data_IF_530259892016
#
_entry.id   IF_530259892016
#
_cell.length_a   1.000
_cell.length_b   1.000
_cell.length_c   1.000
_cell.angle_alpha   90.00
_cell.angle_beta   90.00
_cell.angle_gamma   90.00
#
_symmetry.space_group_name_H-M   'P 1'
#
loop_
_entity.id
_entity.type
_entity.pdbx_description
1 polymer ?
#
# COMPACT_ATOMS: atom_id res chain seq x y z
N UNK A 1 -3.45 3.61 -0.85
CA UNK A 1 -5.17 4.24 -1.09
C UNK A 1 -5.66 4.09 -0.43
N UNK A 2 -6.01 3.49 1.06
CA UNK A 2 -6.73 3.77 2.21
C UNK A 2 -5.94 4.62 3.33
N UNK A 3 -4.93 4.78 3.36
CA UNK A 3 -4.63 5.32 4.79
C UNK A 3 -4.33 7.28 3.86
N UNK A 4 -5.08 6.92 2.55
CA UNK A 4 -4.72 8.56 2.12
C UNK A 4 -5.75 8.72 2.20
N UNK A 5 -7.26 8.20 1.74
CA UNK A 5 -8.75 8.30 1.22
C UNK A 5 -9.32 8.46 3.28
N UNK A 6 -8.68 6.92 4.14
CA UNK A 6 -9.87 7.35 5.80
C UNK A 6 -9.47 8.54 5.98
N UNK A 7 -8.37 8.92 5.96
CA UNK A 7 -7.81 10.38 6.98
C UNK A 7 -8.81 11.80 6.24
N UNK A 8 -9.05 11.55 5.01
CA UNK A 8 -10.15 12.36 3.74
C UNK A 8 -11.48 12.43 4.36
N UNK A 9 -11.83 11.05 4.47
CA UNK A 9 -13.39 10.76 5.29
C UNK A 9 -13.19 11.28 6.27
N UNK A 10 -12.44 10.69 7.57
CA UNK A 10 -12.28 10.98 8.93
C UNK A 10 -12.46 12.63 9.40
N UNK A 11 -11.84 13.60 8.27
CA UNK A 11 -12.07 15.11 8.42
C UNK A 11 -13.15 15.29 8.15
N UNK A 12 -13.56 14.94 6.76
CA UNK A 12 -15.52 15.79 6.40
C UNK A 12 -16.12 14.82 7.47
N UNK A 13 -16.25 14.04 8.14
CA UNK A 13 -17.05 13.35 9.46
C UNK A 13 -17.12 13.78 10.78
N UNK A 14 -15.40 15.12 10.91
CA UNK A 14 -15.07 15.74 12.47
C UNK A 14 -14.34 14.96 12.85
N UNK A 15 -13.76 13.51 12.58
CA UNK A 15 -13.28 12.36 13.15
C UNK A 15 -11.60 12.80 12.90
N UNK A 16 -11.02 12.87 14.01
CA UNK A 16 -9.16 13.18 14.58
C UNK A 16 -8.87 11.69 13.56
N UNK A 17 -8.49 11.53 12.68
CA UNK A 17 -7.71 10.24 12.28
C UNK A 17 -5.89 10.88 12.03
N UNK A 18 -5.11 10.19 12.47
CA UNK A 18 -3.55 10.34 12.67
C UNK A 18 -3.15 9.55 11.70
N UNK A 19 -1.98 9.31 10.91
CA UNK A 19 -1.46 8.72 10.08
C UNK A 19 -0.78 7.53 10.62
N UNK A 20 -0.57 8.05 11.86
CA UNK A 20 0.57 7.30 13.29
C UNK A 20 -0.23 6.02 13.38
N UNK A 21 -1.24 6.32 13.31
CA UNK A 21 -2.42 4.71 13.51
C UNK A 21 -2.18 3.49 12.67
N UNK A 22 -1.42 4.04 11.65
CA UNK A 22 -1.69 2.77 10.21
C UNK A 22 0.07 2.11 10.80
N UNK A 23 1.30 3.05 10.94
CA UNK A 23 2.14 1.95 11.88
C UNK A 23 1.92 1.58 12.84
N UNK A 24 0.82 1.75 13.98
CA UNK A 24 0.35 0.94 15.19
C UNK A 24 -0.36 -0.45 14.89
N UNK A 25 -1.09 -0.36 13.63
CA UNK A 25 -2.12 -1.10 13.33
C UNK A 25 -1.03 -2.01 12.56
N UNK A 26 -0.12 -1.81 11.46
CA UNK A 26 0.39 -2.79 10.89
C UNK A 26 1.74 -3.25 11.60
N UNK A 27 2.06 -3.00 12.47
CA UNK A 27 3.16 -3.61 13.42
C UNK A 27 2.18 -4.93 14.32
N UNK A 28 0.71 -4.76 14.42
CA UNK A 28 0.09 -6.14 14.91
C UNK A 28 -0.53 -7.15 13.74
N UNK A 29 -0.61 -6.48 12.62
CA UNK A 29 -1.10 -6.99 11.71
C UNK A 29 -0.81 -8.19 10.79
N UNK A 30 -0.55 -9.44 10.83
CA UNK A 30 0.33 -10.45 9.90
C UNK A 30 -0.19 -9.93 8.56
N UNK A 31 0.88 -10.05 7.49
CA UNK A 31 0.78 -10.41 6.43
C UNK A 31 0.37 -12.03 5.90
N UNK A 32 -1.09 -12.01 5.73
CA UNK A 32 -1.63 -13.51 5.50
C UNK A 32 -1.53 -13.64 3.50
N UNK A 33 -1.97 -12.87 3.16
CA UNK A 33 -1.70 -12.97 1.48
C UNK A 33 -0.67 -12.24 0.65
N UNK A 34 -0.21 -12.67 -0.40
CA UNK A 34 0.79 -11.78 -1.42
C UNK A 34 0.11 -12.06 -2.50
N UNK A 35 -0.91 -11.10 -2.86
CA UNK A 35 -1.56 -10.67 -4.00
C UNK A 35 -0.72 -9.96 -5.17
N UNK A 36 -1.01 -10.14 -6.73
CA UNK A 36 -0.89 -9.44 -7.37
C UNK A 36 -0.60 -8.07 -7.48
N UNK A 37 0.20 -7.00 -7.70
CA UNK A 37 1.41 -6.96 -8.04
C UNK A 37 2.80 -7.42 -7.30
N UNK A 38 2.56 -7.25 -6.22
CA UNK A 38 3.68 -7.70 -5.06
C UNK A 38 3.65 -9.45 -5.05
N UNK A 39 2.98 -10.24 -5.77
CA UNK A 39 3.02 -11.62 -5.74
C UNK A 39 2.10 -11.87 -6.91
N UNK A 40 2.21 -13.55 -6.85
CA UNK A 40 1.86 -13.67 -8.09
C UNK A 40 0.43 -14.68 -7.99
N UNK A 41 -0.07 -14.07 -7.35
CA UNK A 41 -2.04 -14.63 -6.59
C UNK A 41 -2.80 -13.53 -6.94
N UNK A 42 -3.83 -13.80 -7.52
CA UNK A 42 -4.86 -12.85 -8.15
C UNK A 42 -6.28 -13.03 -7.33
N UNK A 43 -7.10 -11.85 -7.41
CA UNK A 43 -7.74 -11.85 -6.67
C UNK A 43 -9.15 -12.93 -6.59
N UNK A 44 -8.87 -13.63 -7.61
CA UNK A 44 -9.54 -15.02 -8.18
C UNK A 44 -9.40 -16.17 -7.43
N UNK A 45 -8.34 -16.36 -7.28
CA UNK A 45 -7.53 -17.48 -6.24
C UNK A 45 -7.96 -16.97 -5.01
N UNK A 46 -7.64 -15.74 -4.67
CA UNK A 46 -8.21 -15.29 -2.94
C UNK A 46 -9.66 -15.94 -2.62
N UNK A 47 -10.28 -15.45 -3.86
CA UNK A 47 -11.96 -15.76 -3.73
C UNK A 47 -12.31 -17.32 -3.18
N UNK A 48 -11.65 -18.13 -4.37
CA UNK A 48 -11.72 -19.88 -4.31
C UNK A 48 -11.19 -19.83 -3.20
N UNK A 49 -9.45 -19.56 -2.31
CA UNK A 49 -9.02 -19.60 -1.32
C UNK A 49 -10.13 -19.50 -0.11
N UNK A 50 -11.01 -19.23 -0.11
CA UNK A 50 -12.19 -18.28 1.17
C UNK A 50 -12.36 -17.25 0.68
N UNK A 51 -11.97 -16.37 0.45
CA UNK A 51 -11.47 -14.70 0.26
C UNK A 51 -11.54 -13.75 1.36
N UNK A 52 -12.26 -12.44 1.55
CA UNK A 52 -11.82 -11.40 2.22
C UNK A 52 -12.31 -12.20 3.70
N UNK A 53 -13.66 -12.52 3.43
CA UNK A 53 -14.06 -12.78 5.08
C UNK A 53 -13.46 -13.90 5.61
N UNK A 54 -12.62 -14.53 4.83
CA UNK A 54 -11.72 -15.86 5.61
C UNK A 54 -10.66 -15.27 6.12
N UNK A 55 -10.06 -14.62 5.49
CA UNK A 55 -8.76 -13.53 6.12
C UNK A 55 -9.28 -12.74 7.19
N UNK A 56 -10.44 -12.57 7.45
CA UNK A 56 -11.38 -11.81 8.31
C UNK A 56 -11.86 -12.40 9.78
N UNK A 57 -12.17 -13.83 9.39
CA UNK A 57 -12.10 -14.99 10.22
C UNK A 57 -10.72 -15.02 11.01
N UNK A 58 -9.58 -15.44 10.10
CA UNK A 58 -8.27 -15.49 10.38
C UNK A 58 -7.95 -14.78 11.57
N UNK A 59 -7.42 -13.03 11.40
CA UNK A 59 -7.64 -12.10 12.42
C UNK A 59 -8.34 -12.30 13.54
N UNK A 60 -9.50 -12.65 13.79
CA UNK A 60 -10.22 -12.24 14.47
C UNK A 60 -9.69 -13.70 16.07
N UNK A 61 -8.95 -15.12 15.70
CA UNK A 61 -8.34 -16.14 16.00
C UNK A 61 -7.30 -14.72 16.92
N UNK A 62 -6.75 -13.86 16.78
CA UNK A 62 -5.76 -12.85 17.06
C UNK A 62 -6.13 -11.86 17.84
N UNK A 63 -7.32 -11.59 17.88
CA UNK A 63 -8.26 -10.69 18.48
C UNK A 63 -7.81 -8.95 17.54
N UNK A 64 -7.69 -9.00 16.88
CA UNK A 64 -7.58 -8.12 15.67
C UNK A 64 -8.49 -7.49 14.93
N UNK A 65 -9.84 -8.20 14.88
CA UNK A 65 -10.96 -7.61 14.36
C UNK A 65 -11.98 -7.32 15.47
N UNK A 66 -12.90 -6.38 15.38
CA UNK A 66 -13.99 -6.15 16.00
C UNK A 66 -15.22 -6.95 15.50
N UNK A 67 -15.38 -7.57 16.11
CA UNK A 67 -16.28 -8.78 15.47
C UNK A 67 -17.73 -8.50 16.02
N UNK A 68 -18.43 -7.50 16.96
CA UNK A 68 -19.53 -7.02 17.35
C UNK A 68 -20.11 -5.28 16.71
N UNK A 69 -19.16 -4.65 15.54
CA UNK A 69 -19.48 -3.78 14.67
C UNK A 69 -20.63 -4.03 13.56
N UNK A 70 -21.74 -3.30 13.59
CA UNK A 70 -22.93 -3.51 12.64
C UNK A 70 -22.54 -3.37 11.22
N UNK A 71 -22.48 -4.27 10.26
CA UNK A 71 -22.07 -3.71 8.85
C UNK A 71 -23.51 -3.85 8.07
N UNK A 72 -23.24 -3.08 7.05
CA UNK A 72 -24.02 -2.59 6.18
C UNK A 72 -25.51 -3.68 5.67
N UNK A 73 -24.78 -5.18 5.92
CA UNK A 73 -25.98 -6.54 5.72
C UNK A 73 -26.90 -5.90 7.07
N UNK A 74 -26.55 -5.45 7.96
CA UNK A 74 -28.01 -5.92 8.97
C UNK A 74 -27.54 -6.21 10.23
N UNK A 75 -26.17 -7.21 9.92
CA UNK A 75 -25.67 -7.93 10.31
C UNK A 75 -24.55 -7.81 11.42
N UNK A 76 -23.33 -8.07 12.47
CA UNK A 76 -22.26 -7.99 12.60
C UNK A 76 -21.40 -8.13 11.98
N UNK A 77 -19.96 -8.00 12.13
CA UNK A 77 -19.25 -8.56 11.61
C UNK A 77 -19.20 -10.01 11.87
N UNK A 78 -18.98 -10.47 13.11
CA UNK A 78 -18.94 -11.84 13.10
C UNK A 78 -19.70 -12.95 12.55
N UNK A 79 -21.01 -12.19 12.70
CA UNK A 79 -22.21 -13.18 12.18
C UNK A 79 -21.83 -13.35 10.47
N UNK A 80 -21.13 -12.29 9.90
CA UNK A 80 -20.89 -12.30 8.47
C UNK A 80 -20.02 -13.25 8.10
N UNK A 81 -19.15 -12.97 9.29
CA UNK A 81 -17.58 -14.09 8.80
C UNK A 81 -17.86 -15.83 9.38
N UNK A 82 -18.55 -15.76 10.19
CA UNK A 82 -18.90 -16.68 10.85
C UNK A 82 -18.47 -18.15 10.05
N UNK A 83 -18.02 -19.05 9.92
CA UNK A 83 -17.56 -20.56 9.21
C UNK A 83 -17.10 -20.03 7.59
N UNK A 84 -16.27 -18.63 8.00
CA UNK A 84 -15.17 -18.10 6.42
C UNK A 84 -14.31 -19.10 6.91
N UNK A 85 -13.95 -20.28 6.37
CA UNK A 85 -12.57 -20.73 6.89
C UNK A 85 -11.69 -20.75 5.48
N UNK A 86 -10.08 -20.95 5.85
CA UNK A 86 -9.08 -20.91 4.60
C UNK A 86 -9.97 -22.29 4.00
N UNK A 87 -9.83 -22.51 2.89
CA UNK A 87 -9.70 -23.47 2.10
C UNK A 87 -8.01 -23.87 1.12
N UNK A 88 -7.49 -22.81 0.97
CA UNK A 88 -5.77 -22.91 0.88
C UNK A 88 -5.23 -21.86 0.89
N UNK A 89 -3.89 -23.14 1.73
CA UNK A 89 -3.16 -22.39 2.30
C UNK A 89 -2.04 -21.76 2.34
N UNK A 90 -1.55 -21.92 0.76
CA UNK A 90 -0.60 -21.69 0.08
C UNK A 90 -1.32 -20.04 -0.33
N UNK A 91 -2.37 -19.77 -0.62
CA UNK A 91 -2.88 -18.36 -1.03
C UNK A 91 -3.63 -17.39 0.30
N UNK A 92 -4.13 -18.28 0.94
CA UNK A 92 -4.55 -17.28 2.43
C UNK A 92 -3.58 -18.49 3.75
N UNK A 93 -2.41 -17.46 4.21
CA UNK A 93 -1.54 -18.01 5.24
C UNK A 93 -2.31 -17.62 6.36
N UNK A 94 -2.75 -18.88 7.98
CA UNK A 94 -2.74 -18.78 8.62
C UNK A 94 -2.12 -17.50 9.46
N UNK A 95 -2.75 -16.94 10.43
CA UNK A 95 -2.11 -16.06 11.35
C UNK A 95 -0.69 -16.86 12.39
N UNK A 96 -0.90 -18.24 12.31
CA UNK A 96 0.13 -19.20 13.23
C UNK A 96 1.64 -18.78 11.92
N UNK A 97 1.46 -18.89 10.80
CA UNK A 97 2.59 -18.71 9.40
C UNK A 97 2.14 -18.05 8.29
N UNK A 98 2.14 -16.90 9.16
CA UNK A 98 2.22 -15.57 8.15
C UNK A 98 3.05 -15.43 7.40
N UNK A 99 3.27 -14.65 6.17
CA UNK A 99 4.07 -14.15 5.57
C UNK A 99 5.06 -13.10 5.97
N UNK A 100 4.43 -12.69 6.47
CA UNK A 100 4.82 -11.65 7.38
C UNK A 100 4.25 -11.48 8.99
N UNK A 101 5.27 -11.17 10.17
CA UNK A 101 4.48 -11.00 11.43
C UNK A 101 3.84 -9.31 11.66
N UNK A 102 4.26 -8.64 10.56
CA UNK A 102 3.79 -7.28 10.52
C UNK A 102 3.25 -6.78 9.11
N UNK A 103 2.19 -5.61 8.98
CA UNK A 103 1.34 -5.27 7.97
C UNK A 103 2.38 -4.96 6.74
N UNK A 104 1.87 -4.47 5.82
CA UNK A 104 2.55 -3.87 4.45
C UNK A 104 2.41 -2.37 4.20
N UNK A 105 2.24 -2.04 5.18
CA UNK A 105 2.20 -0.48 4.59
C UNK A 105 3.00 0.36 6.23
N UNK A 106 3.61 0.90 5.85
CA UNK A 106 4.23 1.99 6.40
C UNK A 106 4.22 3.78 6.38
N UNK A 107 3.75 4.44 7.19
CA UNK A 107 4.00 5.95 7.28
C UNK A 107 5.40 5.70 7.89
N UNK A 108 6.21 6.54 6.55
CA UNK A 108 7.60 7.48 7.03
C UNK A 108 7.49 8.91 7.25
N UNK A 109 8.55 8.93 8.31
CA UNK A 109 8.60 10.67 8.68
C UNK A 109 10.13 10.98 8.47
N UNK A 110 9.92 12.30 7.61
CA UNK A 110 11.25 13.62 7.52
C UNK A 110 10.65 14.31 7.55
N UNK A 111 12.21 15.60 7.00
CA UNK A 111 12.03 16.62 6.72
C UNK A 111 11.78 17.18 5.24
N UNK A 112 11.21 16.05 4.23
CA UNK A 112 10.75 15.95 3.44
C UNK A 112 9.09 16.15 3.38
N UNK A 113 8.71 15.11 4.21
CA UNK A 113 7.42 14.90 4.91
C UNK A 113 7.10 14.54 6.60
N UNK A 114 7.18 15.92 7.12
CA UNK A 114 7.25 15.62 8.47
C UNK A 114 5.77 15.22 8.90
N UNK A 115 4.44 15.65 8.00
CA UNK A 115 3.17 14.97 8.56
C UNK A 115 3.24 13.43 8.02
N UNK A 116 4.41 12.68 7.19
CA UNK A 116 4.19 11.61 7.02
C UNK A 116 3.74 11.23 5.21
N UNK A 117 4.98 10.16 4.75
CA UNK A 117 4.21 9.43 3.41
C UNK A 117 4.28 8.23 3.88
N UNK A 118 3.27 7.48 2.99
CA UNK A 118 2.79 6.35 3.02
C UNK A 118 3.63 5.77 1.99
N UNK A 119 4.05 5.00 2.52
CA UNK A 119 4.80 3.42 1.24
C UNK A 119 3.68 2.01 1.75
N UNK A 120 4.00 1.51 0.50
CA UNK A 120 3.70 0.18 0.53
C UNK A 120 4.91 -1.10 0.60
N UNK A 121 5.33 -1.55 2.02
CA UNK A 121 6.50 -2.12 1.95
C UNK A 121 6.43 -3.62 2.16
N UNK A 122 5.25 -3.99 1.94
CA UNK A 122 5.28 -4.95 1.30
C UNK A 122 5.87 -5.28 -0.53
N UNK A 123 5.75 -4.59 -1.25
CA UNK A 123 6.27 -4.66 -2.31
C UNK A 123 7.69 -3.89 -2.81
N UNK A 124 8.40 -3.55 -1.61
CA UNK A 124 9.31 -2.62 -1.71
C UNK A 124 10.65 -3.94 -1.91
N UNK A 125 11.83 -3.81 -2.47
CA UNK A 125 12.72 -4.93 -2.26
C UNK A 125 13.34 -4.85 -1.50
N UNK A 126 13.91 -6.06 -0.97
CA UNK A 126 14.47 -5.66 0.59
C UNK A 126 15.75 -4.77 0.36
N UNK A 127 16.63 -4.92 -1.04
CA UNK A 127 17.72 -4.06 -1.04
C UNK A 127 17.54 -2.16 -1.12
N UNK A 128 15.97 -2.16 -1.27
CA UNK A 128 15.79 -0.52 -1.45
C UNK A 128 15.39 -0.35 -0.21
N UNK A 129 14.77 -1.41 0.55
CA UNK A 129 14.66 -0.44 2.42
C UNK A 129 15.51 0.65 2.69
N UNK A 130 16.84 0.67 2.26
CA UNK A 130 17.61 1.84 2.63
C UNK A 130 18.18 2.06 1.44
N UNK A 131 17.65 3.69 0.73
CA UNK A 131 18.20 3.95 -0.22
C UNK A 131 18.90 5.42 -0.05
N UNK A 132 19.68 5.96 -0.83
CA UNK A 132 20.39 7.09 -1.03
C UNK A 132 20.80 7.09 -2.40
N UNK A 133 20.29 8.17 -3.02
CA UNK A 133 20.48 8.82 -4.40
C UNK A 133 20.18 10.57 -4.46
N UNK A 134 21.08 10.59 -5.42
CA UNK A 134 20.51 12.49 -6.37
C UNK A 134 19.37 12.12 -6.45
N UNK A 135 18.68 13.47 -6.30
CA UNK A 135 17.14 13.58 -6.69
C UNK A 135 16.95 14.18 -8.12
N UNK A 136 15.89 13.47 -9.06
CA UNK A 136 15.54 14.06 -9.94
C UNK A 136 14.43 14.59 -10.56
N UNK A 137 14.04 15.75 -9.70
CA UNK A 137 12.74 16.49 -9.45
C UNK A 137 12.47 16.73 -11.01
N UNK A 138 10.88 16.62 -10.84
CA UNK A 138 9.79 16.80 -12.24
C UNK A 138 8.93 17.83 -11.31
N UNK A 139 8.42 18.37 -11.98
CA UNK A 139 6.83 19.37 -11.82
C UNK A 139 5.70 18.34 -12.66
N UNK A 140 5.75 17.75 -13.50
CA UNK A 140 4.52 17.10 -13.41
C UNK A 140 5.16 15.62 -13.81
N UNK A 141 3.94 14.53 -14.04
CA UNK A 141 4.33 12.91 -14.43
C UNK A 141 5.03 13.33 -16.08
N UNK A 142 4.35 13.99 -16.93
CA UNK A 142 4.83 13.74 -18.40
C UNK A 142 5.84 14.01 -18.47
N UNK A 143 6.60 15.04 -17.58
CA UNK A 143 8.38 15.34 -17.37
C UNK A 143 9.37 13.86 -17.44
N UNK A 144 8.65 13.64 -16.12
CA UNK A 144 9.37 12.34 -15.81
C UNK A 144 9.54 11.12 -16.64
N UNK A 145 8.03 10.98 -17.16
CA UNK A 145 8.36 10.09 -18.19
C UNK A 145 9.27 10.47 -19.40
N UNK A 146 8.78 11.18 -20.07
CA UNK A 146 9.85 11.58 -20.99
C UNK A 146 11.37 11.69 -20.46
N UNK A 147 12.06 11.84 -19.26
CA UNK A 147 12.86 11.20 -19.22
C UNK A 147 13.73 9.77 -18.41
N UNK A 148 12.63 9.28 -18.09
CA UNK A 148 12.73 7.88 -18.04
C UNK A 148 12.64 7.28 -19.28
N UNK A 149 11.99 7.45 -20.53
CA UNK A 149 11.68 6.74 -21.85
C UNK A 149 13.46 7.25 -22.66
N UNK A 150 13.34 8.30 -22.04
CA UNK A 150 14.92 8.89 -23.24
C UNK A 150 15.93 8.13 -22.30
N UNK A 151 15.98 7.48 -21.26
CA UNK A 151 17.07 6.82 -20.31
C UNK A 151 18.38 8.26 -20.01
N UNK A 152 17.53 9.36 -19.17
CA UNK A 152 17.65 10.58 -18.48
C UNK A 152 18.00 10.35 -17.18
N UNK A 153 17.17 9.19 -16.63
CA UNK A 153 17.26 8.16 -15.36
C UNK A 153 18.57 6.93 -15.16
N UNK A 154 19.40 7.64 -13.94
CA UNK A 154 20.62 6.60 -13.86
C UNK A 154 20.05 5.66 -12.66
N UNK A 155 21.04 4.73 -12.61
CA UNK A 155 20.85 3.62 -11.62
C UNK A 155 21.24 4.49 -9.89
N UNK A 156 20.58 4.18 -9.50
CA UNK A 156 20.84 4.82 -7.63
C UNK A 156 20.29 6.70 -7.63
N UNK A 157 19.37 7.14 -8.54
CA UNK A 157 18.96 8.15 -8.50
C UNK A 157 16.95 8.26 -7.63
N UNK A 158 16.71 9.38 -7.59
CA UNK A 158 15.92 9.12 -7.13
C UNK A 158 14.60 10.24 -7.93
N UNK A 159 13.49 10.02 -8.07
CA UNK A 159 12.53 10.45 -9.00
C UNK A 159 11.96 11.18 -8.14
N UNK A 160 11.69 12.00 -8.38
CA UNK A 160 10.77 13.34 -7.19
C UNK A 160 9.55 14.05 -8.21
N UNK A 161 7.97 13.39 -8.35
CA UNK A 161 7.58 14.37 -8.92
C UNK A 161 6.61 14.83 -8.23
N UNK A 162 6.13 16.21 -8.35
CA UNK A 162 5.97 17.03 -7.47
C UNK A 162 4.70 18.05 -8.18
N UNK A 163 4.02 18.58 -7.60
CA UNK A 163 2.71 19.58 -7.68
C UNK A 163 1.13 18.94 -8.49
N UNK A 164 1.55 17.46 -8.21
CA UNK A 164 0.45 16.47 -8.87
C UNK A 164 -0.60 15.81 -7.53
N UNK A 165 0.00 16.88 -6.62
CA UNK A 165 -0.70 16.21 -4.85
C UNK A 165 -2.85 16.95 -5.15
N UNK A 166 -3.30 16.88 -4.41
CA UNK A 166 -4.68 17.59 -4.17
C UNK A 166 -4.50 18.83 -3.95
N UNK A 167 -3.26 19.16 -3.34
CA UNK A 167 -2.98 21.22 -3.01
C UNK A 167 -2.46 21.60 -3.74
N UNK A 168 -2.70 21.98 -4.65
CA UNK A 168 -1.88 22.37 -5.66
C UNK A 168 -1.71 21.94 -7.24
N UNK A 169 -1.94 20.72 -7.13
CA UNK A 169 -1.98 20.19 -8.42
C UNK A 169 -3.12 19.68 -8.99
N UNK A 170 -3.20 19.12 -10.13
CA UNK A 170 -4.66 19.18 -11.04
C UNK A 170 -5.53 18.03 -10.40
N UNK A 171 -5.57 17.70 -9.06
CA UNK A 171 -6.30 16.60 -8.43
C UNK A 171 -5.27 15.19 -8.28
N UNK A 172 -6.21 13.85 -8.49
CA UNK A 172 -5.55 12.69 -7.56
C UNK A 172 -5.13 12.24 -8.99
N UNK A 173 -4.31 11.76 -9.62
CA UNK A 173 -3.17 11.22 -10.65
C UNK A 173 -2.68 9.81 -10.13
N UNK A 174 -3.10 9.12 -10.95
CA UNK A 174 -2.71 7.45 -11.07
C UNK A 174 -1.41 7.12 -10.47
N UNK A 175 -0.17 7.75 -10.91
CA UNK A 175 1.26 7.55 -11.13
C UNK A 175 1.30 6.59 -11.53
N UNK A 176 0.34 5.82 -12.09
CA UNK A 176 0.55 4.09 -12.84
C UNK A 176 2.01 4.08 -13.77
N UNK A 177 1.81 5.03 -14.69
CA UNK A 177 2.96 5.16 -15.73
C UNK A 177 4.59 5.49 -15.26
N UNK A 178 4.69 6.32 -14.54
CA UNK A 178 6.07 6.40 -13.95
C UNK A 178 6.48 5.17 -13.37
N UNK A 179 5.83 4.35 -12.22
CA UNK A 179 6.28 3.10 -11.79
C UNK A 179 6.83 2.04 -13.05
N UNK A 180 5.51 2.12 -13.77
CA UNK A 180 5.44 1.22 -14.72
C UNK A 180 7.14 1.07 -15.67
N UNK A 181 7.15 2.54 -16.03
CA UNK A 181 8.36 2.88 -16.98
C UNK A 181 9.71 2.40 -16.65
N UNK A 182 9.39 3.25 -14.78
CA UNK A 182 10.83 2.50 -13.57
C UNK A 182 10.82 1.23 -14.10
N UNK A 183 9.79 0.55 -14.14
CA UNK A 183 9.83 -1.38 -13.79
C UNK A 183 10.61 -1.61 -15.09
N UNK A 184 9.54 -1.01 -16.60
CA UNK A 184 10.25 -1.68 -17.77
C UNK A 184 11.70 -1.13 -18.40
N UNK A 185 12.09 -0.10 -17.82
CA UNK A 185 13.20 0.18 -18.17
C UNK A 185 14.39 -0.44 -17.21
N UNK A 186 14.29 -1.52 -16.31
CA UNK A 186 14.93 -2.15 -15.32
C UNK A 186 15.75 -1.45 -14.65
N UNK A 187 15.32 -0.42 -13.77
CA UNK A 187 15.83 0.43 -13.03
C UNK A 187 14.82 -0.06 -11.56
N UNK A 188 14.08 -0.78 -11.39
CA UNK A 188 13.19 -0.88 -10.51
C UNK A 188 13.80 -1.38 -9.33
N UNK A 189 14.52 -2.22 -9.17
CA UNK A 189 15.11 -2.35 -7.68
C UNK A 189 16.81 -1.29 -7.40
N UNK A 190 16.48 -0.39 -8.14
CA UNK A 190 17.87 0.66 -7.77
C UNK A 190 17.53 1.87 -8.04
N UNK A 191 16.03 2.82 -8.37
CA UNK A 191 15.49 3.85 -8.98
C UNK A 191 14.35 4.14 -7.69
N UNK A 192 14.68 4.73 -7.03
CA UNK A 192 13.25 5.42 -5.74
C UNK A 192 12.35 6.12 -6.56
N UNK A 193 11.16 6.39 -6.33
CA UNK A 193 10.02 7.15 -6.85
C UNK A 193 9.13 8.13 -4.99
N UNK A 194 9.23 9.65 -5.44
CA UNK A 194 8.66 10.06 -4.74
C UNK A 194 7.67 10.97 -5.17
N UNK A 195 6.24 11.32 -5.02
CA UNK A 195 5.20 12.07 -5.25
C UNK A 195 4.56 12.31 -4.12
N UNK A 196 4.32 13.93 -4.22
CA UNK A 196 2.86 14.09 -3.46
C UNK A 196 1.76 14.14 -3.79
N UNK A 197 1.80 12.79 -4.97
CA UNK A 197 0.29 12.58 -5.59
C UNK A 197 -0.24 11.04 -4.79
N UNK A 198 -1.09 10.12 -5.12
CA UNK A 198 -1.80 8.96 -4.98
C UNK A 198 -0.89 8.27 -6.04
N UNK A 199 0.08 7.07 -5.76
CA UNK A 199 0.51 5.66 -6.23
C UNK A 199 -0.73 4.76 -5.62
N UNK A 200 -0.97 4.90 -6.99
CA UNK A 200 -2.27 3.88 -7.17
C UNK A 200 -1.78 2.11 -7.06
N UNK A 201 -0.41 1.94 -7.24
CA UNK A 201 0.02 0.88 -7.41
C UNK A 201 1.62 0.89 -6.95
N UNK A 202 2.07 0.34 -6.07
CA UNK A 202 2.94 0.38 -5.70
C UNK A 202 3.30 -1.72 -5.70
#
# INVERSE_FOLDING_TARGET
>A
NTMLHLPAIAKEAGVKLNLDIANEISKKTPNLCHLAPAGHTYMEDLNEAGGVYAVMNELTKVGLLDTDLITATGKTVGENIKGCEIKDTDIIRPVTNPYSKTGGIAVLKGNLAPDGSVVKRSAVAEEMMHHKGAARVFDCEEDALSAIYDGKINPGEVVVIRYEGPKGGPGMREMLNPTSAIMGSGLGNCVALITDCLLYTS
#
